data_IF_274052837820
#
_entry.id   IF_274052837820
#
_cell.length_a   1.000
_cell.length_b   1.000
_cell.length_c   1.000
_cell.angle_alpha   90.00
_cell.angle_beta   90.00
_cell.angle_gamma   90.00
#
_symmetry.space_group_name_H-M   'P 1'
#
loop_
_entity.id
_entity.type
_entity.pdbx_description
1 polymer ?
#
# COMPACT_ATOMS: atom_id res chain seq x y z
N UNK A 1 1.31 60.20 37.57
CA UNK A 1 2.29 59.06 38.53
C UNK A 1 1.43 57.57 38.96
N UNK A 2 1.12 56.88 38.07
CA UNK A 2 0.07 55.43 38.01
C UNK A 2 1.13 54.47 38.17
N UNK A 3 0.21 53.84 39.46
CA UNK A 3 0.95 52.47 40.30
C UNK A 3 1.19 51.65 39.15
N UNK A 4 2.17 50.79 39.52
CA UNK A 4 3.50 49.89 38.74
C UNK A 4 2.41 48.21 38.72
N UNK A 5 1.27 48.17 39.14
CA UNK A 5 0.59 46.86 39.58
C UNK A 5 -0.23 46.78 38.38
N UNK A 6 -0.52 47.93 38.03
CA UNK A 6 -1.55 47.21 36.11
C UNK A 6 -0.57 46.69 35.38
N UNK A 7 0.62 46.62 34.96
CA UNK A 7 1.19 46.32 33.86
C UNK A 7 1.84 44.50 34.19
N UNK A 8 1.32 44.15 35.30
CA UNK A 8 1.25 42.43 35.45
C UNK A 8 -0.02 41.57 35.17
N UNK A 9 -1.48 42.51 34.91
CA UNK A 9 -2.15 41.72 34.48
C UNK A 9 -2.79 41.79 32.97
N UNK A 10 -1.91 42.79 32.25
CA UNK A 10 -1.59 43.12 30.53
C UNK A 10 -0.98 41.34 30.07
N UNK A 11 0.16 41.17 30.51
CA UNK A 11 1.14 40.22 30.47
C UNK A 11 0.42 39.13 30.24
N UNK A 12 -0.48 38.61 31.40
CA UNK A 12 -0.81 37.15 31.83
C UNK A 12 -1.90 36.70 30.32
N UNK A 13 -2.87 37.93 30.19
CA UNK A 13 -3.31 38.19 28.83
C UNK A 13 -3.20 37.79 27.84
N UNK A 14 -1.62 38.16 27.23
CA UNK A 14 -1.33 38.24 26.02
C UNK A 14 -0.37 36.89 25.40
N UNK A 15 -0.08 36.46 26.52
CA UNK A 15 0.20 34.88 26.78
C UNK A 15 -0.38 33.85 26.12
N UNK A 16 -1.56 33.44 26.47
CA UNK A 16 -2.75 32.33 26.22
C UNK A 16 -3.07 32.60 24.95
N UNK A 17 -3.12 33.53 23.98
CA UNK A 17 -3.55 33.78 23.03
C UNK A 17 -3.36 33.74 21.88
N UNK A 18 -2.09 32.91 22.07
CA UNK A 18 -0.88 32.52 20.91
C UNK A 18 -0.94 31.14 20.77
N UNK A 19 -2.23 30.23 21.81
CA UNK A 19 -1.71 28.92 21.63
C UNK A 19 -2.86 28.32 20.80
N UNK A 20 -2.54 27.54 19.63
CA UNK A 20 -3.30 27.00 19.09
C UNK A 20 -3.94 27.05 17.27
N UNK A 21 -3.22 27.57 16.76
CA UNK A 21 -3.69 28.03 15.33
C UNK A 21 -3.00 26.69 14.86
N UNK A 22 -3.76 25.71 14.12
CA UNK A 22 -3.03 24.64 13.89
C UNK A 22 -3.53 25.03 12.17
N UNK A 23 -3.05 25.36 11.10
CA UNK A 23 -3.28 25.67 9.98
C UNK A 23 -3.47 24.69 9.49
N UNK A 24 -4.56 23.64 8.92
CA UNK A 24 -4.89 22.34 8.14
C UNK A 24 -4.29 23.33 7.12
N UNK A 25 -2.60 22.99 6.75
CA UNK A 25 -2.35 23.17 5.18
C UNK A 25 -2.45 22.31 4.15
N UNK A 26 -3.61 22.81 3.21
CA UNK A 26 -3.90 21.67 1.88
C UNK A 26 -2.73 20.44 1.55
N UNK A 27 -3.12 19.67 1.49
CA UNK A 27 -1.89 18.66 0.75
C UNK A 27 -2.44 19.02 -0.60
N UNK A 28 -1.52 19.19 -1.05
CA UNK A 28 -1.78 19.53 -3.06
C UNK A 28 -1.53 18.39 -3.67
N UNK A 29 -2.73 18.30 -4.30
CA UNK A 29 -2.40 16.74 -5.10
C UNK A 29 -2.01 17.25 -6.41
N UNK A 30 -1.23 16.48 -7.09
CA UNK A 30 -0.75 16.57 -8.50
C UNK A 30 -1.67 15.49 -8.80
N UNK A 31 -2.21 15.86 -10.54
CA UNK A 31 -2.63 14.76 -11.16
C UNK A 31 -1.73 14.18 -12.02
N UNK A 32 -1.28 13.07 -12.11
CA UNK A 32 -0.37 11.89 -12.56
C UNK A 32 -1.70 11.28 -14.04
N UNK A 33 -1.12 11.06 -15.25
CA UNK A 33 -1.86 10.54 -16.19
C UNK A 33 -0.69 9.24 -16.50
N UNK A 34 -1.26 7.68 -15.75
CA UNK A 34 -0.85 6.72 -16.23
C UNK A 34 -0.97 6.02 -17.34
N UNK A 35 -1.96 6.07 -17.89
CA UNK A 35 -2.63 5.66 -18.76
C UNK A 35 -3.97 5.95 -19.57
N UNK A 36 -4.13 6.54 -20.34
CA UNK A 36 -5.80 7.05 -21.21
C UNK A 36 -6.14 5.69 -22.17
N UNK A 37 -5.84 4.68 -21.86
CA UNK A 37 -6.18 3.66 -23.20
C UNK A 37 -6.93 2.50 -22.31
N UNK A 38 -7.13 2.46 -20.64
CA UNK A 38 -7.73 1.73 -20.06
C UNK A 38 -8.94 2.39 -19.35
N UNK A 39 -10.65 1.96 -19.72
CA UNK A 39 -11.92 2.27 -18.90
C UNK A 39 -11.36 2.38 -17.52
N UNK A 40 -10.78 1.05 -16.79
CA UNK A 40 -10.70 1.14 -15.64
C UNK A 40 -11.68 1.38 -14.22
N UNK A 41 -12.75 -0.21 -14.47
CA UNK A 41 -13.74 -0.32 -13.81
C UNK A 41 -13.37 -0.82 -11.88
N UNK A 42 -12.35 -1.65 -12.20
CA UNK A 42 -12.00 -2.48 -10.91
C UNK A 42 -10.29 -1.52 -10.49
N UNK A 43 -9.70 -1.34 -9.06
CA UNK A 43 -8.76 -0.97 -8.54
C UNK A 43 -8.16 -1.61 -7.35
N UNK A 44 -7.32 -1.73 -7.86
CA UNK A 44 -5.98 -2.43 -6.41
C UNK A 44 -5.22 -1.76 -6.00
N UNK A 45 -4.46 -1.94 -5.33
CA UNK A 45 -2.66 -1.45 -4.76
C UNK A 45 -2.54 -2.49 -4.16
N UNK A 46 -0.73 -2.55 -4.23
CA UNK A 46 0.04 -3.70 -3.72
C UNK A 46 1.29 -3.78 -4.20
N UNK A 47 2.61 -4.33 -3.03
CA UNK A 47 3.86 -4.57 -3.70
C UNK A 47 3.75 -5.54 -4.71
N UNK A 48 3.32 -5.85 -5.74
CA UNK A 48 3.41 -6.63 -6.62
C UNK A 48 4.86 -8.18 -6.91
N UNK A 49 5.73 -6.73 -7.35
CA UNK A 49 7.15 -7.29 -7.84
C UNK A 49 7.65 -7.47 -6.55
N UNK A 50 7.54 -6.92 -5.37
CA UNK A 50 8.10 -6.70 -3.96
C UNK A 50 9.69 -6.07 -4.21
N UNK A 51 9.66 -4.91 -4.58
CA UNK A 51 10.32 -3.82 -4.55
C UNK A 51 10.00 -2.65 -3.18
N UNK A 52 9.23 -3.30 -2.73
CA UNK A 52 8.88 -2.48 -1.76
C UNK A 52 7.65 -1.02 -2.12
N UNK A 53 7.49 -0.93 -3.13
CA UNK A 53 6.67 0.22 -3.83
C UNK A 53 5.31 -0.11 -4.25
N UNK A 54 3.96 0.66 -4.18
CA UNK A 54 2.92 0.39 -3.93
C UNK A 54 2.96 0.58 -5.82
N UNK A 55 2.65 -1.22 -6.49
CA UNK A 55 2.10 -1.25 -7.53
C UNK A 55 0.26 -0.68 -8.24
N UNK A 56 0.03 -0.58 -9.14
CA UNK A 56 -1.14 -0.40 -9.51
C UNK A 56 -2.16 -1.72 -10.16
N UNK A 57 -3.25 -2.05 -9.65
CA UNK A 57 -3.82 -3.17 -9.96
C UNK A 57 -5.28 -2.12 -10.90
N UNK A 58 -5.21 -2.91 -12.63
CA UNK A 58 -6.56 -1.81 -12.68
C UNK A 58 -7.00 -3.11 -14.46
N UNK A 59 -8.65 -3.75 -13.48
CA UNK A 59 -9.58 -3.83 -14.19
C UNK A 59 -10.40 -3.37 -14.97
N UNK A 60 -10.86 -3.74 -15.69
CA UNK A 60 -11.73 -3.72 -16.89
C UNK A 60 -11.58 -4.57 -18.32
N UNK A 61 -11.82 -3.94 -19.87
CA UNK A 61 -11.58 -4.82 -20.53
C UNK A 61 -10.36 -5.76 -20.89
N UNK A 62 -9.45 -5.57 -19.91
CA UNK A 62 -8.03 -6.79 -20.05
C UNK A 62 -7.71 -5.67 -18.33
N UNK A 63 -7.46 -7.24 -17.34
CA UNK A 63 -6.47 -6.91 -16.05
C UNK A 63 -4.95 -6.33 -16.47
N UNK A 64 -4.73 -5.20 -15.97
CA UNK A 64 -3.58 -4.48 -16.27
C UNK A 64 -2.97 -4.21 -14.63
N UNK A 65 -1.62 -4.75 -14.54
CA UNK A 65 -0.61 -4.04 -13.58
C UNK A 65 0.47 -3.28 -14.32
N UNK A 66 0.33 -2.19 -13.23
CA UNK A 66 1.45 -1.00 -13.01
C UNK A 66 2.09 -0.68 -12.45
N UNK A 67 3.43 -1.24 -12.92
CA UNK A 67 4.67 -1.16 -11.74
C UNK A 67 5.35 -0.03 -11.45
N UNK A 68 5.33 0.32 -10.31
CA UNK A 68 6.18 1.60 -9.92
C UNK A 68 7.98 1.14 -9.95
N UNK A 69 8.52 2.40 -9.87
CA UNK A 69 8.42 3.31 -10.24
C UNK A 69 8.53 3.22 -11.88
N UNK A 70 7.89 4.12 -12.35
CA UNK A 70 7.64 4.45 -13.60
C UNK A 70 6.31 3.99 -14.69
N UNK A 71 5.46 3.15 -13.82
CA UNK A 71 4.20 2.67 -14.52
C UNK A 71 4.37 1.70 -15.40
N UNK A 72 5.52 1.05 -15.39
CA UNK A 72 5.35 0.16 -16.36
C UNK A 72 4.15 -1.11 -16.44
N UNK A 73 3.83 -0.90 -18.18
CA UNK A 73 2.39 -1.86 -17.95
C UNK A 73 2.66 -3.19 -18.27
N UNK A 74 1.63 -4.00 -17.45
CA UNK A 74 1.81 -5.81 -17.76
C UNK A 74 0.34 -5.60 -18.06
N UNK A 75 0.15 -6.51 -18.90
CA UNK A 75 -1.18 -7.51 -19.48
C UNK A 75 -1.13 -8.88 -18.61
N UNK A 76 -1.99 -8.73 -17.78
CA UNK A 76 -1.91 -9.77 -16.55
C UNK A 76 -3.08 -10.86 -17.31
N UNK A 77 -4.44 -10.52 -17.85
CA UNK A 77 -5.03 -11.56 -18.61
C UNK A 77 -6.05 -10.26 -19.86
N UNK A 78 -6.13 -10.94 -20.86
CA UNK A 78 -6.90 -10.53 -21.55
C UNK A 78 -8.16 -10.92 -22.14
N UNK A 79 -9.16 -10.33 -23.19
CA UNK A 79 -10.12 -11.61 -23.82
C UNK A 79 -11.09 -11.78 -22.56
N UNK A 80 -11.27 -11.03 -21.06
CA UNK A 80 -12.23 -11.18 -20.29
C UNK A 80 -12.76 -9.76 -19.93
N UNK A 81 -14.25 -8.99 -20.37
CA UNK A 81 -14.31 -8.41 -19.52
C UNK A 81 -14.04 -8.61 -17.85
N UNK A 82 -13.57 -7.67 -17.15
CA UNK A 82 -13.31 -7.82 -15.56
C UNK A 82 -14.27 -6.40 -14.16
N UNK A 83 -14.85 -7.25 -13.76
CA UNK A 83 -15.92 -5.71 -13.03
C UNK A 83 -14.75 -5.05 -12.12
N UNK A 84 -16.15 -3.98 -11.40
CA UNK A 84 -15.76 -3.37 -10.36
C UNK A 84 -14.75 -3.75 -9.08
N UNK A 85 -14.94 -4.85 -8.82
CA UNK A 85 -14.61 -5.73 -7.52
C UNK A 85 -13.31 -6.68 -7.86
N UNK A 86 -12.42 -5.85 -7.68
CA UNK A 86 -10.35 -7.06 -7.33
C UNK A 86 -10.27 -6.69 -6.27
N UNK A 87 -9.13 -7.52 -5.85
CA UNK A 87 -8.57 -7.60 -4.33
C UNK A 87 -7.25 -7.87 -4.78
N UNK A 88 -6.05 -7.56 -3.73
CA UNK A 88 -4.91 -8.67 -3.96
C UNK A 88 -4.53 -8.46 -2.56
N UNK A 89 -3.64 -10.13 -2.56
CA UNK A 89 -3.44 -10.52 -1.29
C UNK A 89 -2.60 -11.82 -1.41
N UNK A 90 -1.89 -12.24 -0.63
CA UNK A 90 -1.49 -13.30 0.01
C UNK A 90 -1.93 -14.80 0.04
N UNK A 91 -2.80 -15.44 -1.02
CA UNK A 91 -3.66 -16.65 -0.86
C UNK A 91 -3.36 -17.69 -0.18
N UNK A 92 -2.13 -17.62 -1.27
CA UNK A 92 -1.22 -19.02 -0.61
C UNK A 92 -0.27 -19.42 0.46
N UNK A 93 0.04 -17.97 0.57
CA UNK A 93 0.39 -17.90 2.07
C UNK A 93 2.22 -18.34 1.94
N UNK A 94 2.86 -17.87 0.44
CA UNK A 94 4.00 -18.09 0.03
C UNK A 94 5.15 -16.56 0.23
N UNK A 95 4.50 -15.72 0.51
CA UNK A 95 5.16 -14.60 0.99
C UNK A 95 4.95 -13.21 -0.52
N UNK A 96 4.32 -13.98 -1.28
CA UNK A 96 4.19 -12.81 -2.61
C UNK A 96 2.54 -12.44 -2.27
N UNK A 97 2.31 -11.13 -3.33
CA UNK A 97 1.08 -10.84 -3.73
C UNK A 97 0.60 -11.06 -4.74
N UNK A 98 -1.21 -12.20 -4.67
CA UNK A 98 -1.64 -12.52 -5.70
C UNK A 98 -3.21 -11.79 -5.92
N UNK A 99 -3.61 -11.65 -7.08
CA UNK A 99 -4.64 -11.08 -7.68
C UNK A 99 -6.16 -11.89 -7.86
N UNK A 100 -6.80 -10.96 -6.77
CA UNK A 100 -8.67 -11.92 -7.46
C UNK A 100 -9.39 -11.00 -8.17
N UNK A 101 -9.62 -11.16 -9.35
CA UNK A 101 -11.08 -11.19 -9.66
C UNK A 101 -11.71 -11.89 -10.42
N UNK A 102 -13.34 -10.89 -10.51
CA UNK A 102 -14.49 -11.53 -11.33
C UNK A 102 -14.49 -11.80 -12.40
N UNK A 103 -15.00 -12.36 -13.49
CA UNK A 103 -15.28 -12.93 -14.97
C UNK A 103 -16.62 -12.15 -14.98
N UNK A 104 -17.07 -11.27 -15.17
CA UNK A 104 -18.20 -10.67 -15.33
C UNK A 104 -18.64 -11.35 -16.96
N UNK A 105 -17.86 -11.94 -18.02
CA UNK A 105 -18.56 -12.39 -18.94
C UNK A 105 -19.11 -13.38 -19.30
N UNK A 106 -18.24 -14.75 -18.44
CA UNK A 106 -19.04 -15.97 -18.07
C UNK A 106 -20.05 -16.33 -16.41
N UNK A 107 -20.39 -15.02 -15.78
CA UNK A 107 -20.96 -14.87 -14.88
C UNK A 107 -21.17 -15.68 -13.43
N UNK A 108 -20.29 -16.54 -13.58
CA UNK A 108 -19.81 -17.80 -12.63
C UNK A 108 -18.54 -17.92 -12.09
N UNK A 109 -17.56 -16.78 -12.12
CA UNK A 109 -16.58 -17.45 -12.02
C UNK A 109 -15.54 -16.49 -11.26
N UNK A 110 -14.58 -16.46 -9.82
CA UNK A 110 -13.53 -16.14 -9.41
C UNK A 110 -12.78 -16.44 -9.78
N UNK A 111 -11.86 -15.30 -10.67
CA UNK A 111 -10.75 -16.16 -11.03
C UNK A 111 -9.61 -15.49 -9.74
N UNK A 112 -8.34 -16.42 -10.08
CA UNK A 112 -7.12 -16.31 -9.05
C UNK A 112 -5.92 -16.42 -9.67
N UNK A 113 -5.09 -15.15 -9.63
CA UNK A 113 -3.96 -15.16 -10.53
C UNK A 113 -2.50 -15.50 -9.65
N UNK A 114 -2.29 -16.06 -9.52
CA UNK A 114 -1.13 -17.11 -8.61
C UNK A 114 0.32 -15.76 -8.93
N UNK A 115 0.69 -15.07 -8.02
CA UNK A 115 2.14 -14.83 -8.27
C UNK A 115 3.06 -15.74 -8.19
N UNK A 116 4.05 -16.24 -9.35
CA UNK A 116 5.26 -17.01 -8.75
C UNK A 116 6.16 -17.08 -8.08
N UNK A 117 6.01 -15.58 -7.40
CA UNK A 117 7.80 -15.02 -7.17
C UNK A 117 8.09 -16.24 -5.79
N UNK A 118 9.46 -16.33 -6.13
CA UNK A 118 9.80 -17.19 -4.99
C UNK A 118 9.95 -16.49 -3.56
N UNK A 119 9.67 -17.17 -2.14
CA UNK A 119 9.39 -16.52 -1.04
C UNK A 119 10.69 -15.54 -0.52
N UNK A 120 10.10 -14.80 -0.09
CA UNK A 120 11.48 -13.88 0.41
C UNK A 120 12.51 -14.53 1.24
N UNK A 121 13.45 -14.71 0.67
CA UNK A 121 14.27 -15.46 1.95
C UNK A 121 14.23 -15.06 3.40
N UNK A 122 13.68 -15.99 3.99
CA UNK A 122 13.20 -15.36 5.35
C UNK A 122 14.75 -14.95 6.04
N UNK A 123 15.06 -13.70 5.76
CA UNK A 123 16.16 -13.05 6.32
C UNK A 123 17.69 -13.88 6.81
N UNK A 124 18.68 -13.88 5.91
CA UNK A 124 19.85 -14.61 5.71
C UNK A 124 20.28 -13.08 6.68
N UNK A 125 20.27 -13.96 8.39
CA UNK A 125 21.31 -12.84 9.71
C UNK A 125 22.26 -13.49 8.81
N UNK A 126 22.88 -11.75 8.15
CA UNK A 126 24.17 -11.70 7.96
C UNK A 126 24.38 -11.41 9.55
N UNK A 127 25.28 -12.12 10.92
CA UNK A 127 25.50 -11.62 11.80
C UNK A 127 26.91 -11.75 11.62
N UNK A 128 27.15 -10.47 11.29
CA UNK A 128 28.55 -10.09 11.58
C UNK A 128 28.76 -10.88 13.33
N UNK A 129 30.32 -11.40 13.27
CA UNK A 129 30.68 -11.90 14.56
C UNK A 129 31.06 -11.31 15.40
N UNK A 130 29.79 -11.06 16.34
CA UNK A 130 29.84 -10.72 17.88
C UNK A 130 28.96 -11.11 19.02
N UNK A 131 28.34 -11.97 19.38
CA UNK A 131 27.52 -12.07 20.75
C UNK A 131 26.83 -10.59 20.71
N UNK A 132 25.29 -11.49 20.43
CA UNK A 132 24.03 -11.54 21.42
C UNK A 132 22.93 -11.98 20.68
N UNK A 133 22.37 -13.15 21.53
CA UNK A 133 21.28 -13.88 21.35
C UNK A 133 20.04 -13.11 20.56
N UNK A 134 19.26 -14.04 19.25
CA UNK A 134 18.00 -13.89 19.38
C UNK A 134 17.35 -15.16 18.27
N UNK A 135 16.54 -15.84 19.27
CA UNK A 135 15.84 -16.96 18.75
C UNK A 135 14.85 -16.51 17.62
N UNK A 136 14.80 -17.37 16.65
CA UNK A 136 13.47 -17.44 15.65
C UNK A 136 13.41 -18.73 15.53
N UNK A 137 11.79 -18.68 15.93
CA UNK A 137 11.45 -20.18 16.90
C UNK A 137 11.19 -21.49 15.78
N UNK A 138 11.45 -22.09 16.08
CA UNK A 138 11.64 -23.70 15.41
C UNK A 138 10.00 -23.90 15.66
N UNK A 139 9.19 -24.40 15.02
CA UNK A 139 7.58 -24.98 15.07
C UNK A 139 6.92 -25.69 13.76
N UNK A 140 8.14 -26.52 12.78
CA UNK A 140 7.47 -27.75 12.31
C UNK A 140 6.95 -28.90 13.27
N UNK A 141 5.54 -28.75 13.48
CA UNK A 141 5.12 -30.00 13.72
C UNK A 141 4.51 -30.83 12.48
N UNK A 142 5.18 -31.51 12.26
CA UNK A 142 4.28 -32.49 11.00
C UNK A 142 3.64 -33.80 11.45
N UNK A 143 2.62 -34.54 11.55
CA UNK A 143 2.84 -35.91 11.81
C UNK A 143 0.89 -36.09 12.71
N UNK A 144 -0.03 -36.99 12.67
CA UNK A 144 0.44 -38.13 11.55
C UNK A 144 -0.68 -37.95 10.23
#
# INVERSE_FOLDING_TARGET
>A
MFPLWFLNLILCIGLCVFSGFSFAQDVPLRRVEIDSALDGDGKALGDIDGDGLADIIVAGEQLAWYRAPGWAKTIVAGGVDFGTEIQVGDIDNDGDLDILAPDTLKKENVLWFENPRPPRAACHGTVAETRHRNSCGRGRSASP
#
